data_IF_079009392356
#
_entry.id   IF_079009392356
#
_cell.length_a   1.000
_cell.length_b   1.000
_cell.length_c   1.000
_cell.angle_alpha   90.00
_cell.angle_beta   90.00
_cell.angle_gamma   90.00
#
_symmetry.space_group_name_H-M   'P 1'
#
loop_
_entity.id
_entity.type
_entity.pdbx_description
1 polymer ?
#
# COMPACT_ATOMS: atom_id res chain seq x y z
N UNK A 1 -3.93 -3.99 42.46
CA UNK A 1 -3.66 -3.81 40.92
C UNK A 1 -2.97 -2.43 40.94
N UNK A 2 -2.27 -2.20 39.86
CA UNK A 2 -1.81 -1.31 39.26
C UNK A 2 -2.39 -0.63 38.23
N UNK A 3 -2.13 1.04 37.66
CA UNK A 3 -2.72 1.78 36.84
C UNK A 3 -2.26 0.76 35.46
N UNK A 4 -1.58 -0.29 34.77
CA UNK A 4 -1.12 -0.69 33.59
C UNK A 4 -2.03 -1.84 33.91
N UNK A 5 -2.17 -2.70 34.66
CA UNK A 5 -3.10 -4.18 35.12
C UNK A 5 -4.66 -3.68 34.56
N UNK A 6 -5.09 -2.09 35.30
CA UNK A 6 -6.59 -1.51 35.18
C UNK A 6 -6.52 -1.15 33.63
N UNK A 7 -5.39 -0.55 33.17
CA UNK A 7 -5.67 -0.05 31.10
C UNK A 7 -5.57 -1.38 30.53
N UNK A 8 -4.78 -2.01 30.90
CA UNK A 8 -4.75 -3.11 30.08
C UNK A 8 -5.65 -4.31 29.96
N UNK A 9 -6.71 -4.22 31.14
CA UNK A 9 -7.93 -4.92 31.35
C UNK A 9 -8.80 -4.36 30.79
N UNK A 10 -9.14 -3.30 30.63
CA UNK A 10 -9.78 -1.94 30.12
C UNK A 10 -10.14 -1.95 28.94
N UNK A 11 -8.51 -2.07 28.02
CA UNK A 11 -8.48 -2.01 26.90
C UNK A 11 -9.06 -3.42 25.94
N UNK A 12 -8.44 -4.79 26.98
CA UNK A 12 -9.18 -5.96 26.71
C UNK A 12 -10.47 -5.76 26.78
N UNK A 13 -11.27 -5.69 27.43
CA UNK A 13 -12.63 -5.43 27.36
C UNK A 13 -13.73 -4.36 26.30
N UNK A 14 -12.89 -3.99 25.71
CA UNK A 14 -12.88 -2.67 24.84
C UNK A 14 -13.05 -3.53 23.36
N UNK A 15 -12.09 -4.06 22.78
CA UNK A 15 -11.48 -4.89 22.01
C UNK A 15 -12.86 -6.54 22.01
N UNK A 16 -12.91 -7.16 22.99
CA UNK A 16 -13.61 -8.47 23.53
C UNK A 16 -14.78 -8.24 24.50
N UNK A 17 -15.86 -8.65 23.42
CA UNK A 17 -17.27 -9.16 24.32
C UNK A 17 -17.25 -10.06 24.98
N UNK A 18 -16.71 -11.31 25.19
CA UNK A 18 -16.67 -12.30 25.99
C UNK A 18 -15.56 -11.51 27.40
N UNK A 19 -14.90 -10.61 27.22
CA UNK A 19 -13.90 -10.52 28.65
C UNK A 19 -15.21 -10.32 29.09
N UNK A 20 -15.09 -10.79 30.38
CA UNK A 20 -16.20 -10.39 31.88
C UNK A 20 -15.99 -8.87 32.77
N UNK A 21 -16.82 -7.53 32.53
CA UNK A 21 -16.42 -6.46 33.02
C UNK A 21 -16.06 -7.29 34.64
N UNK A 22 -15.43 -5.97 35.17
CA UNK A 22 -15.54 -6.03 36.75
C UNK A 22 -16.75 -6.29 37.68
N UNK A 23 -16.44 -7.13 38.43
CA UNK A 23 -17.74 -7.49 39.48
C UNK A 23 -17.98 -6.26 40.31
N UNK A 24 -16.69 -4.92 40.49
CA UNK A 24 -17.17 -3.61 41.25
C UNK A 24 -17.75 -2.74 40.15
N UNK A 25 -18.02 -2.89 39.31
CA UNK A 25 -18.81 -2.52 38.40
C UNK A 25 -20.06 -2.25 38.64
N UNK A 26 -21.22 -1.07 38.88
CA UNK A 26 -22.86 -0.59 38.87
C UNK A 26 -22.81 -0.52 37.62
N UNK A 27 -24.63 -1.35 37.51
CA UNK A 27 -25.02 -0.95 36.28
C UNK A 27 -25.18 0.32 35.75
N UNK A 28 -24.15 1.49 36.06
CA UNK A 28 -24.07 2.81 35.24
C UNK A 28 -23.22 2.44 34.71
N UNK A 29 -21.73 2.01 35.19
CA UNK A 29 -20.56 1.78 34.43
C UNK A 29 -20.50 0.85 33.84
N UNK A 30 -21.55 -0.35 34.04
CA UNK A 30 -21.84 -1.23 32.58
C UNK A 30 -22.13 -0.58 31.23
N UNK A 31 -23.00 0.25 31.77
CA UNK A 31 -24.18 0.52 30.49
C UNK A 31 -22.87 1.64 29.99
N UNK A 32 -22.75 2.34 30.66
CA UNK A 32 -21.50 3.52 30.30
C UNK A 32 -20.56 3.17 29.57
N UNK A 33 -19.94 1.77 30.00
CA UNK A 33 -18.95 1.14 29.05
C UNK A 33 -19.10 0.46 27.65
N UNK A 34 -20.31 -0.01 27.74
CA UNK A 34 -21.14 -0.29 26.91
C UNK A 34 -21.47 0.65 25.49
N UNK A 35 -21.68 1.89 25.98
CA UNK A 35 -22.03 3.11 25.48
C UNK A 35 -20.73 2.88 24.69
N UNK A 36 -19.50 3.49 25.48
CA UNK A 36 -18.43 3.96 25.03
C UNK A 36 -17.35 2.88 23.87
N UNK A 37 -17.65 1.61 24.42
CA UNK A 37 -17.13 0.28 23.23
C UNK A 37 -18.13 0.71 21.57
N UNK A 38 -19.35 0.89 22.24
CA UNK A 38 -19.91 0.92 20.60
C UNK A 38 -19.62 2.74 19.44
N UNK A 39 -19.10 3.68 20.58
CA UNK A 39 -18.95 4.58 19.69
C UNK A 39 -17.56 4.52 19.26
N UNK A 40 -16.77 3.72 20.30
CA UNK A 40 -14.90 3.30 20.09
C UNK A 40 -14.93 3.02 18.66
N UNK A 41 -16.35 1.74 18.48
CA UNK A 41 -16.12 0.68 17.14
C UNK A 41 -16.58 1.49 15.79
N UNK A 42 -17.24 2.20 16.26
CA UNK A 42 -18.34 3.22 15.40
C UNK A 42 -16.88 4.20 14.63
N UNK A 43 -16.19 5.10 15.82
CA UNK A 43 -14.95 5.87 15.58
C UNK A 43 -14.11 4.88 14.56
N UNK A 44 -14.09 3.66 14.29
CA UNK A 44 -12.99 3.14 13.95
C UNK A 44 -13.51 2.82 12.11
N UNK A 45 -14.89 2.19 12.44
CA UNK A 45 -15.04 2.77 11.24
C UNK A 45 -15.36 3.91 10.07
N UNK A 46 -16.01 4.95 11.25
CA UNK A 46 -15.99 6.08 10.36
C UNK A 46 -14.32 6.67 10.07
N UNK A 47 -13.10 6.38 10.53
CA UNK A 47 -11.96 6.73 10.22
C UNK A 47 -11.50 5.95 9.17
N UNK A 48 -11.99 4.50 8.76
CA UNK A 48 -11.12 3.51 7.93
C UNK A 48 -12.26 4.06 6.89
N UNK A 49 -13.83 4.72 6.78
CA UNK A 49 -14.29 5.58 5.57
C UNK A 49 -13.46 6.29 5.17
N UNK A 50 -12.63 7.23 5.99
CA UNK A 50 -12.11 8.46 5.59
C UNK A 50 -10.96 7.93 5.02
N UNK A 51 -10.20 6.76 5.11
CA UNK A 51 -9.23 6.29 4.76
C UNK A 51 -9.14 5.56 2.98
N UNK A 52 -10.43 5.07 3.32
CA UNK A 52 -10.69 4.53 1.97
C UNK A 52 -12.03 5.23 1.17
N UNK A 53 -11.72 6.45 1.32
CA UNK A 53 -13.24 6.92 0.58
C UNK A 53 -13.59 6.87 -1.09
N UNK A 54 -12.69 6.32 -1.99
CA UNK A 54 -12.84 5.81 -3.38
C UNK A 54 -13.27 4.03 -2.88
N UNK A 55 -12.70 3.52 -1.57
CA UNK A 55 -13.52 2.33 -1.75
C UNK A 55 -14.48 2.03 -1.50
N UNK A 56 -15.00 2.92 -0.31
CA UNK A 56 -16.34 3.08 0.10
C UNK A 56 -17.75 3.54 -0.63
N UNK A 57 -16.86 4.25 -1.78
CA UNK A 57 -17.73 5.31 -2.82
C UNK A 57 -18.22 3.63 -3.98
N UNK A 58 -17.35 3.09 -4.34
CA UNK A 58 -17.32 2.30 -5.47
C UNK A 58 -17.72 1.34 -4.58
N UNK A 59 -17.96 0.44 -3.63
CA UNK A 59 -18.54 -0.50 -3.26
C UNK A 59 -20.24 -0.02 -2.46
N UNK A 60 -20.22 1.14 -2.32
CA UNK A 60 -21.40 1.54 -1.49
C UNK A 60 -21.54 1.42 -0.28
N UNK A 61 -21.72 2.76 0.67
CA UNK A 61 -21.92 2.44 2.07
C UNK A 61 -22.29 1.56 3.07
N UNK A 62 -23.38 0.96 2.50
CA UNK A 62 -23.51 -0.69 3.59
C UNK A 62 -22.73 -1.80 3.41
N UNK A 63 -21.98 -1.78 1.77
CA UNK A 63 -21.25 -2.72 2.13
C UNK A 63 -19.64 -2.20 2.91
N UNK A 64 -19.25 -1.24 2.47
CA UNK A 64 -17.86 -0.74 2.79
C UNK A 64 -18.03 -0.80 4.75
N UNK A 65 -19.24 -0.50 5.46
CA UNK A 65 -19.45 0.02 6.45
C UNK A 65 -19.00 -1.98 7.13
N UNK A 66 -19.72 -2.72 6.37
CA UNK A 66 -19.82 -4.25 7.03
C UNK A 66 -18.78 -4.94 6.72
N UNK A 67 -17.98 -4.26 5.54
CA UNK A 67 -16.64 -4.82 5.18
C UNK A 67 -15.57 -4.24 6.21
N UNK A 68 -15.73 -2.68 6.71
CA UNK A 68 -14.28 -1.57 7.57
C UNK A 68 -15.27 -2.54 9.18
N UNK A 69 -16.34 -3.24 9.23
CA UNK A 69 -16.61 -3.33 10.64
C UNK A 69 -15.88 -5.00 11.10
N UNK A 70 -16.35 -5.56 9.82
CA UNK A 70 -15.35 -6.87 10.03
C UNK A 70 -13.58 -6.86 10.15
N UNK A 71 -12.79 -5.88 9.36
CA UNK A 71 -11.88 -5.61 9.61
C UNK A 71 -11.01 -5.57 10.95
N UNK A 72 -12.44 -4.36 11.40
CA UNK A 72 -12.01 -3.76 12.80
C UNK A 72 -12.04 -4.83 14.01
N UNK A 73 -12.49 -6.28 13.84
CA UNK A 73 -12.89 -7.00 14.88
C UNK A 73 -11.96 -8.09 14.53
N UNK A 74 -11.51 -8.67 13.21
CA UNK A 74 -10.81 -9.32 13.11
C UNK A 74 -9.06 -8.39 13.08
N UNK A 75 -8.91 -7.33 12.80
CA UNK A 75 -7.62 -6.49 13.56
C UNK A 75 -7.56 -5.30 14.30
N UNK A 76 -7.59 -5.91 15.10
CA UNK A 76 -8.22 -4.53 16.12
C UNK A 76 -6.86 -3.58 16.66
N UNK A 77 -7.18 -2.40 16.62
CA UNK A 77 -5.90 -1.33 16.38
C UNK A 77 -4.56 -1.83 17.68
N UNK A 78 -3.68 -1.99 17.19
CA UNK A 78 -2.50 -2.62 18.56
C UNK A 78 -1.68 -1.25 18.22
N UNK A 79 -2.01 -0.13 17.92
CA UNK A 79 -1.53 1.25 17.84
C UNK A 79 -1.60 2.36 18.76
N UNK A 80 -1.56 3.20 19.41
CA UNK A 80 -2.38 4.77 19.83
C UNK A 80 -2.41 5.38 18.97
N UNK A 81 -2.43 5.30 17.52
CA UNK A 81 -2.54 6.34 16.21
C UNK A 81 -3.68 5.38 15.42
N UNK A 82 -4.19 5.82 14.82
CA UNK A 82 -5.17 5.42 13.76
C UNK A 82 -4.60 5.37 12.54
N UNK A 83 -3.16 5.95 12.36
CA UNK A 83 -2.51 5.74 10.95
C UNK A 83 -2.69 4.78 10.55
N UNK A 84 -2.40 3.56 11.41
CA UNK A 84 -2.07 2.22 10.87
C UNK A 84 -3.45 0.87 10.55
N UNK A 85 -4.53 2.06 10.85
CA UNK A 85 -5.87 0.99 11.13
C UNK A 85 -6.42 0.43 10.11
N UNK A 86 -5.75 1.42 8.82
CA UNK A 86 -6.09 0.44 7.85
C UNK A 86 -5.41 -1.15 7.14
N UNK A 87 -4.04 -1.00 7.97
CA UNK A 87 -3.38 -2.25 7.24
C UNK A 87 -3.71 -3.28 7.11
N UNK A 88 -3.99 -4.17 6.13
CA UNK A 88 -4.58 -5.12 5.62
C UNK A 88 -5.92 -5.47 5.23
N UNK A 89 -6.52 -4.20 5.02
CA UNK A 89 -8.01 -3.80 5.08
C UNK A 89 -7.89 -4.41 3.42
N UNK A 90 -7.17 -4.32 2.15
CA UNK A 90 -6.75 -4.62 0.96
C UNK A 90 -7.43 -6.21 1.17
N UNK A 91 -6.77 -7.40 1.84
CA UNK A 91 -6.75 -8.15 2.48
C UNK A 91 -8.37 -8.80 2.33
N UNK A 92 -8.92 -8.03 3.37
CA UNK A 92 -10.19 -7.84 4.05
C UNK A 92 -11.22 -8.35 3.01
N UNK A 93 -10.91 -6.79 1.77
CA UNK A 93 -11.34 -6.82 0.58
C UNK A 93 -11.45 -7.93 -0.29
N UNK A 94 -10.56 -8.30 -0.63
CA UNK A 94 -10.22 -9.68 -1.45
C UNK A 94 -11.25 -10.56 -0.28
N UNK A 95 -11.08 -11.21 0.48
CA UNK A 95 -11.76 -12.23 1.58
C UNK A 95 -13.43 -11.90 0.70
N UNK A 96 -13.62 -10.88 1.38
CA UNK A 96 -15.59 -10.30 1.69
C UNK A 96 -16.07 -10.00 0.24
N UNK A 97 -15.08 -8.98 -0.72
CA UNK A 97 -15.44 -8.78 -2.34
C UNK A 97 -14.87 -10.18 -3.28
N UNK A 98 -15.21 -11.59 -3.01
CA UNK A 98 -14.16 -12.21 -3.82
C UNK A 98 -14.96 -12.46 -4.90
N UNK A 99 -15.72 -12.05 -5.73
CA UNK A 99 -16.46 -11.61 -6.56
C UNK A 99 -16.65 -10.32 -7.51
N UNK A 100 -15.45 -9.22 -6.95
CA UNK A 100 -15.38 -8.22 -7.14
C UNK A 100 -13.71 -8.27 -7.07
N UNK A 101 -12.75 -8.59 -7.33
CA UNK A 101 -11.46 -8.78 -6.87
C UNK A 101 -10.88 -7.24 -7.23
N UNK A 102 -11.51 -6.18 -8.24
CA UNK A 102 -10.76 -4.45 -8.44
C UNK A 102 -11.01 -3.97 -6.74
N UNK A 103 -11.96 -4.28 -5.92
CA UNK A 103 -11.83 -3.72 -4.33
C UNK A 103 -11.15 -3.93 -3.88
N UNK A 104 -10.24 -5.03 -3.87
CA UNK A 104 -9.46 -5.39 -3.44
C UNK A 104 -7.74 -4.39 -3.94
N UNK A 105 -7.87 -4.54 -5.02
CA UNK A 105 -6.78 -3.63 -5.74
C UNK A 105 -7.05 -2.15 -5.44
N UNK A 106 -8.32 -1.76 -5.43
CA UNK A 106 -8.87 -0.21 -4.95
C UNK A 106 -8.17 0.12 -3.63
N UNK A 107 -8.60 -0.98 -2.74
CA UNK A 107 -8.32 -0.29 -1.05
C UNK A 107 -6.45 -0.64 -1.22
N UNK A 108 -5.94 -1.76 -1.70
CA UNK A 108 -4.24 -1.80 -1.79
C UNK A 108 -4.18 -0.04 -1.93
N UNK A 109 -4.80 0.50 -3.30
CA UNK A 109 -3.89 1.36 -3.73
C UNK A 109 -4.20 2.71 -2.77
N UNK A 110 -5.02 2.82 -2.24
CA UNK A 110 -5.47 3.70 -1.15
C UNK A 110 -4.78 4.09 -0.05
N UNK A 111 -4.51 2.90 0.47
CA UNK A 111 -3.42 2.21 1.32
C UNK A 111 -1.86 2.66 1.49
N UNK A 112 -1.51 2.27 -0.06
CA UNK A 112 -0.21 2.43 -0.57
C UNK A 112 0.32 3.84 -0.99
N UNK A 113 -0.69 4.72 -1.09
CA UNK A 113 -0.83 6.49 -1.32
C UNK A 113 -1.02 7.01 0.14
N UNK A 114 -1.70 6.47 1.09
CA UNK A 114 -1.90 6.61 2.63
C UNK A 114 -0.36 6.41 3.03
N UNK A 115 0.50 5.03 2.53
CA UNK A 115 1.82 5.08 3.32
C UNK A 115 2.99 6.13 2.80
N UNK A 116 2.79 6.08 1.51
CA UNK A 116 3.80 7.13 0.76
C UNK A 116 3.41 8.49 0.89
N UNK A 117 2.82 8.75 1.29
CA UNK A 117 2.59 10.20 1.85
C UNK A 117 3.21 10.42 3.39
N UNK A 118 2.92 9.27 3.97
CA UNK A 118 3.46 9.55 5.73
C UNK A 118 5.26 9.20 5.51
N UNK A 119 5.75 8.77 4.03
CA UNK A 119 6.61 8.42 3.91
C UNK A 119 8.41 9.42 4.24
N UNK A 120 9.57 9.19 4.79
CA UNK A 120 10.14 9.65 4.42
C UNK A 120 10.59 10.98 3.65
N UNK A 121 10.97 12.07 4.14
CA UNK A 121 11.45 12.51 2.26
C UNK A 121 13.18 12.43 2.08
N UNK A 122 13.17 12.32 0.64
CA UNK A 122 14.01 11.37 -0.25
C UNK A 122 14.15 12.47 -1.28
N UNK A 123 14.98 13.08 -1.69
CA UNK A 123 15.45 13.61 -2.99
C UNK A 123 15.64 13.34 -4.28
N UNK A 124 15.26 13.07 -5.30
CA UNK A 124 15.28 12.23 -6.09
C UNK A 124 16.56 12.96 -6.44
N UNK A 125 17.47 11.19 -7.68
CA UNK A 125 18.45 11.70 -7.74
C UNK A 125 18.42 12.08 -9.12
N UNK A 126 19.05 13.34 -9.76
CA UNK A 126 18.88 13.70 -11.14
C UNK A 126 20.50 12.81 -11.87
N UNK A 127 20.41 13.09 -13.25
CA UNK A 127 21.36 13.17 -14.32
C UNK A 127 22.32 12.57 -14.10
N UNK A 128 22.55 14.14 -13.46
CA UNK A 128 24.02 14.38 -12.59
C UNK A 128 24.58 14.15 -11.76
N UNK A 129 23.59 14.25 -10.42
CA UNK A 129 23.77 13.23 -9.18
C UNK A 129 24.16 11.98 -9.91
N UNK A 130 23.62 11.25 -10.56
CA UNK A 130 23.48 10.06 -10.65
C UNK A 130 24.93 9.49 -11.95
N UNK A 131 25.26 10.46 -12.45
CA UNK A 131 26.58 10.29 -13.32
C UNK A 131 27.89 10.42 -12.30
N UNK A 132 27.31 11.80 -10.80
CA UNK A 132 28.31 11.80 -10.15
C UNK A 132 28.81 10.72 -9.15
N UNK A 133 27.77 10.31 -8.80
CA UNK A 133 27.40 8.68 -7.54
C UNK A 133 28.17 7.74 -8.23
N UNK A 134 28.47 7.58 -9.64
CA UNK A 134 28.45 6.25 -10.27
C UNK A 134 30.01 6.80 -10.78
N UNK A 135 30.84 7.31 -10.68
CA UNK A 135 31.64 8.57 -11.62
C UNK A 135 33.00 7.44 -11.19
N UNK A 136 33.34 6.50 -10.59
CA UNK A 136 34.62 5.59 -9.80
C UNK A 136 34.40 4.43 -10.16
N UNK A 137 32.92 4.09 -10.60
CA UNK A 137 32.26 2.60 -11.12
C UNK A 137 33.76 2.19 -12.20
N UNK A 138 34.14 1.32 -11.81
CA UNK A 138 34.47 0.19 -12.77
C UNK A 138 33.69 -0.72 -13.19
N UNK A 139 33.84 -1.49 -14.86
CA UNK A 139 33.13 -1.93 -15.26
C UNK A 139 32.10 -3.43 -14.67
N UNK A 140 32.90 -4.29 -13.60
CA UNK A 140 32.58 -4.72 -12.49
C UNK A 140 31.66 -4.31 -11.59
N UNK A 141 31.96 -3.62 -11.14
CA UNK A 141 31.07 -2.54 -10.48
C UNK A 141 29.56 -2.21 -10.68
N UNK A 142 29.05 -2.35 -11.77
CA UNK A 142 27.46 -2.24 -12.63
C UNK A 142 26.91 -3.50 -12.18
N UNK A 143 27.35 -4.92 -12.09
CA UNK A 143 27.02 -6.08 -11.92
C UNK A 143 26.95 -6.05 -10.22
N UNK A 144 27.32 -5.13 -9.18
CA UNK A 144 26.80 -5.38 -7.95
C UNK A 144 26.42 -3.34 -7.19
N UNK A 145 25.96 -2.89 -8.79
CA UNK A 145 24.84 -1.75 -8.27
C UNK A 145 23.80 -1.82 -7.55
N UNK A 146 23.94 -1.56 -6.62
CA UNK A 146 22.29 -1.33 -5.94
C UNK A 146 21.45 0.32 -5.93
N UNK A 147 20.38 0.16 -6.45
CA UNK A 147 19.71 1.67 -6.57
C UNK A 147 18.27 1.69 -5.08
N UNK A 148 18.63 2.59 -4.39
CA UNK A 148 17.96 3.50 -3.83
C UNK A 148 16.78 4.11 -4.62
N UNK A 149 15.49 3.73 -4.14
CA UNK A 149 14.20 4.29 -4.54
C UNK A 149 13.70 5.65 -3.83
N UNK A 150 13.00 6.12 -4.04
CA UNK A 150 11.90 7.12 -3.84
C UNK A 150 11.38 6.46 -2.11
N UNK A 151 11.65 6.78 -1.22
CA UNK A 151 10.81 6.57 0.05
C UNK A 151 9.36 6.23 0.07
N UNK A 152 8.93 5.04 0.75
CA UNK A 152 7.58 4.58 0.41
C UNK A 152 6.86 4.05 -0.92
N UNK A 153 8.10 3.86 -2.24
CA UNK A 153 7.75 3.45 -3.53
C UNK A 153 7.49 1.89 -3.12
N UNK A 154 6.36 1.54 -3.69
CA UNK A 154 5.76 0.11 -3.59
C UNK A 154 5.06 -0.10 -5.02
N UNK A 155 5.11 -1.32 -5.19
CA UNK A 155 4.71 -2.11 -6.43
C UNK A 155 4.05 -3.24 -6.15
N UNK A 156 2.89 -3.12 -7.13
CA UNK A 156 2.31 -4.61 -7.37
C UNK A 156 1.38 -4.71 -8.80
N UNK A 157 1.76 -5.83 -8.95
CA UNK A 157 0.79 -6.83 -9.58
C UNK A 157 -0.61 -6.19 -9.95
N UNK A 158 -1.32 -5.82 -11.09
CA UNK A 158 -2.69 -5.32 -10.94
C UNK A 158 -3.48 -6.16 -12.42
N UNK A 159 -4.60 -6.34 -12.18
CA UNK A 159 -5.97 -6.99 -13.43
C UNK A 159 -6.36 -5.71 -13.73
N UNK A 160 -6.33 -4.66 -13.22
CA UNK A 160 -7.54 -3.45 -13.46
C UNK A 160 -7.15 -2.39 -13.70
N UNK A 161 -7.52 -1.27 -14.42
CA UNK A 161 -6.86 -0.18 -14.89
C UNK A 161 -7.31 0.83 -13.29
N UNK A 162 -6.74 0.87 -12.59
CA UNK A 162 -6.90 1.20 -11.38
C UNK A 162 -6.74 3.22 -11.27
N UNK A 163 -6.11 3.84 -12.88
CA UNK A 163 -6.48 4.95 -12.96
C UNK A 163 -7.91 5.02 -13.60
N UNK A 164 -8.41 4.30 -14.54
CA UNK A 164 -10.10 4.88 -14.59
C UNK A 164 -10.85 4.58 -13.37
N UNK A 165 -10.62 3.32 -12.68
CA UNK A 165 -11.25 3.24 -11.03
C UNK A 165 -11.21 4.55 -10.70
N UNK A 166 -10.27 4.81 -10.53
CA UNK A 166 -9.64 5.91 -8.99
C UNK A 166 -10.31 7.29 -9.80
N UNK A 167 -10.75 7.45 -11.15
CA UNK A 167 -11.01 8.74 -11.19
C UNK A 167 -12.63 8.75 -12.40
N UNK A 168 -13.06 7.49 -12.12
CA UNK A 168 -14.84 7.32 -11.92
C UNK A 168 -15.51 8.15 -11.33
N UNK A 169 -16.47 8.38 -11.74
CA UNK A 169 -17.51 8.87 -10.85
C UNK A 169 -18.61 7.88 -10.13
N UNK A 170 -18.15 7.73 -8.84
CA UNK A 170 -19.31 6.45 -8.01
C UNK A 170 -20.82 6.60 -8.44
N UNK A 171 -21.27 7.43 -8.85
CA UNK A 171 -22.36 7.75 -9.54
C UNK A 171 -22.97 7.48 -11.05
N UNK A 172 -22.11 7.31 -11.95
CA UNK A 172 -22.06 6.78 -12.81
C UNK A 172 -20.91 5.19 -12.63
N UNK A 173 -21.61 4.03 -11.89
CA UNK A 173 -20.72 3.12 -11.80
C UNK A 173 -20.42 2.18 -13.64
N UNK A 174 -19.14 2.14 -13.51
CA UNK A 174 -18.29 1.16 -14.75
C UNK A 174 -18.81 -0.32 -14.67
N UNK A 175 -19.19 -0.93 -15.32
CA UNK A 175 -18.49 -2.53 -15.67
C UNK A 175 -17.39 -2.87 -15.03
N UNK A 176 -17.11 -4.13 -14.36
CA UNK A 176 -15.86 -4.27 -13.81
C UNK A 176 -15.06 -4.75 -14.97
N UNK A 177 -15.57 -5.69 -15.64
CA UNK A 177 -15.38 -6.07 -17.20
C UNK A 177 -14.99 -5.49 -17.81
N UNK A 178 -14.63 -4.30 -17.68
CA UNK A 178 -14.65 -2.87 -18.88
C UNK A 178 -13.11 -2.11 -18.31
N UNK A 179 -12.93 -2.22 -16.58
CA UNK A 179 -11.59 -2.00 -16.43
C UNK A 179 -10.52 -3.26 -16.48
N UNK A 180 -10.39 -4.43 -16.83
CA UNK A 180 -10.12 -5.14 -16.66
C UNK A 180 -8.66 -4.89 -17.97
N UNK A 181 -7.65 -4.57 -17.79
CA UNK A 181 -6.34 -4.06 -18.02
C UNK A 181 -6.18 -5.95 -19.42
N UNK A 182 -5.91 -5.46 -20.63
CA UNK A 182 -5.66 -6.42 -21.78
C UNK A 182 -5.00 -7.19 -21.58
N UNK A 183 -4.20 -7.16 -20.68
CA UNK A 183 -2.43 -7.58 -20.53
C UNK A 183 -2.18 -7.47 -18.39
N UNK A 184 -1.43 -8.65 -18.20
CA UNK A 184 -0.89 -8.38 -17.00
C UNK A 184 -0.18 -7.39 -16.84
N UNK A 185 -0.29 -6.65 -15.52
CA UNK A 185 0.24 -5.34 -15.58
C UNK A 185 0.86 -5.07 -14.40
N UNK A 186 1.61 -3.51 -13.62
CA UNK A 186 1.97 -3.79 -12.29
C UNK A 186 0.91 -1.98 -12.19
N UNK A 187 1.12 -1.67 -10.93
CA UNK A 187 0.47 -0.31 -10.63
C UNK A 187 1.27 -0.10 -9.40
N UNK A 188 2.42 0.58 -9.73
CA UNK A 188 3.49 1.46 -8.72
C UNK A 188 3.04 3.19 -8.11
N UNK A 189 3.79 2.79 -7.07
CA UNK A 189 2.54 3.99 -6.00
C UNK A 189 4.29 4.79 -5.61
N UNK A 190 4.54 5.93 -5.42
CA UNK A 190 5.21 6.58 -4.75
C UNK A 190 4.94 8.24 -4.32
N UNK A 191 5.54 9.31 -4.10
CA UNK A 191 5.17 10.40 -3.52
C UNK A 191 6.53 11.40 -4.30
N UNK A 192 6.00 12.49 -5.06
CA UNK A 192 6.38 13.70 -5.59
C UNK A 192 5.91 14.81 -4.62
N UNK A 193 7.09 15.42 -3.39
CA UNK A 193 7.32 16.18 -2.75
C UNK A 193 6.01 15.68 -1.81
N UNK A 194 4.73 16.09 -1.54
CA UNK A 194 3.91 16.36 -0.50
C UNK A 194 2.70 14.95 -0.75
N UNK A 195 2.94 15.13 -2.20
CA UNK A 195 1.78 14.14 -3.04
C UNK A 195 2.22 13.13 -3.38
N UNK A 196 0.77 11.62 -3.17
CA UNK A 196 1.08 10.18 -3.44
C UNK A 196 0.66 10.60 -4.52
N UNK A 197 1.69 9.39 -5.50
CA UNK A 197 0.96 8.96 -7.33
C UNK A 197 1.07 7.99 -7.41
N UNK A 198 0.38 7.76 -8.45
CA UNK A 198 0.28 6.01 -9.03
C UNK A 198 0.26 5.99 -10.47
N UNK A 199 1.09 5.10 -10.76
CA UNK A 199 0.66 4.68 -12.70
C UNK A 199 0.84 3.27 -12.62
N UNK A 200 0.22 2.96 -13.86
CA UNK A 200 0.31 1.85 -14.50
C UNK A 200 1.68 1.59 -15.18
N UNK A 201 2.48 0.19 -15.08
CA UNK A 201 3.39 0.18 -15.71
C UNK A 201 3.23 -1.57 -16.33
N UNK A 202 4.32 -1.60 -17.31
CA UNK A 202 3.93 -2.84 -17.99
C UNK A 202 4.82 -4.11 -16.69
N UNK A 203 4.31 -5.13 -16.92
CA UNK A 203 4.48 -6.50 -16.13
C UNK A 203 6.20 -6.99 -15.91
N UNK A 204 6.64 -6.46 -16.94
CA UNK A 204 8.40 -6.70 -17.02
C UNK A 204 9.18 -5.45 -16.26
N UNK A 205 8.21 -3.84 -15.97
CA UNK A 205 8.55 -3.01 -15.49
C UNK A 205 8.42 -3.39 -14.33
N UNK A 206 7.17 -3.74 -13.47
CA UNK A 206 6.85 -4.14 -12.60
C UNK A 206 7.58 -5.37 -11.94
N UNK A 207 7.72 -6.10 -12.50
CA UNK A 207 8.79 -7.20 -11.87
C UNK A 207 10.13 -7.14 -11.37
N UNK A 208 10.67 -5.72 -12.20
CA UNK A 208 12.09 -5.52 -12.29
C UNK A 208 12.02 -4.54 -10.77
N UNK A 209 11.00 -3.66 -10.90
CA UNK A 209 11.02 -2.71 -9.37
C UNK A 209 10.47 -3.66 -8.42
N UNK A 210 9.65 -4.91 -8.16
CA UNK A 210 9.62 -5.72 -7.14
C UNK A 210 11.28 -6.53 -6.85
N UNK A 211 11.70 -6.72 -7.73
CA UNK A 211 13.02 -7.31 -7.33
C UNK A 211 13.87 -6.20 -6.93
N UNK A 212 14.21 -5.19 -7.58
CA UNK A 212 15.25 -4.11 -6.82
C UNK A 212 14.70 -3.70 -5.77
N UNK A 213 13.91 -3.41 -5.47
CA UNK A 213 13.61 -2.96 -3.88
C UNK A 213 13.28 -3.73 -3.18
N UNK A 214 13.62 -5.11 -3.57
CA UNK A 214 13.74 -6.36 -2.69
C UNK A 214 15.27 -6.35 -2.32
N UNK A 215 15.81 -5.72 -3.32
CA UNK A 215 17.61 -5.73 -2.80
C UNK A 215 18.43 -6.22 -3.93
N UNK A 216 17.34 -6.81 -5.11
CA UNK A 216 17.85 -7.40 -6.15
C UNK A 216 19.17 -6.24 -7.13
N UNK A 217 20.62 -6.76 -7.36
CA UNK A 217 21.56 -5.89 -8.19
C UNK A 217 21.36 -5.42 -9.33
N UNK A 218 22.00 -4.67 -10.08
CA UNK A 218 21.51 -4.25 -11.56
C UNK A 218 22.23 -4.94 -11.90
N UNK A 219 23.17 -6.06 -11.89
CA UNK A 219 23.63 -7.47 -12.60
C UNK A 219 22.87 -8.39 -12.51
N UNK A 220 22.14 -8.60 -11.29
CA UNK A 220 20.90 -9.37 -11.58
C UNK A 220 19.82 -9.54 -12.28
N UNK A 221 19.07 -7.99 -11.95
CA UNK A 221 18.39 -7.49 -13.15
C UNK A 221 18.52 -8.06 -14.43
N UNK A 222 19.94 -7.31 -15.04
CA UNK A 222 19.84 -7.59 -15.89
C UNK A 222 19.98 -9.00 -16.52
N UNK A 223 20.59 -10.02 -15.57
CA UNK A 223 20.67 -11.29 -16.11
C UNK A 223 18.99 -12.00 -16.37
N UNK A 224 18.20 -11.04 -15.70
CA UNK A 224 17.13 -11.83 -15.37
C UNK A 224 16.09 -11.37 -16.60
N UNK A 225 15.97 -10.17 -16.90
CA UNK A 225 15.53 -9.58 -18.47
C UNK A 225 16.46 -10.36 -19.11
N UNK A 226 17.53 -10.53 -19.11
CA UNK A 226 18.44 -11.30 -20.42
C UNK A 226 17.56 -13.00 -20.52
N UNK A 227 17.44 -14.02 -19.46
CA UNK A 227 16.78 -15.03 -19.40
C UNK A 227 15.69 -14.78 -20.33
N UNK A 228 14.55 -13.80 -19.75
CA UNK A 228 13.21 -13.79 -20.06
C UNK A 228 13.26 -13.10 -21.33
N UNK A 229 14.23 -12.44 -22.32
CA UNK A 229 13.50 -11.76 -23.17
C UNK A 229 14.80 -11.89 -24.30
N UNK A 230 16.28 -12.73 -24.03
CA UNK A 230 16.87 -12.62 -24.63
C UNK A 230 18.19 -11.65 -24.75
N UNK A 231 19.35 -12.02 -24.65
CA UNK A 231 20.66 -11.08 -24.56
C UNK A 231 20.68 -9.42 -25.37
N UNK A 232 20.22 -9.59 -26.71
CA UNK A 232 19.74 -8.04 -27.14
C UNK A 232 18.81 -7.11 -26.54
N UNK A 233 17.64 -8.18 -25.99
CA UNK A 233 16.44 -6.97 -25.46
C UNK A 233 16.37 -6.90 -24.28
N UNK A 234 17.25 -7.86 -23.33
CA UNK A 234 16.86 -7.79 -22.43
C UNK A 234 18.07 -6.45 -21.87
N UNK A 235 19.35 -6.43 -22.15
CA UNK A 235 20.49 -5.60 -21.87
C UNK A 235 19.68 -4.33 -22.58
N UNK A 236 19.28 -4.10 -23.38
CA UNK A 236 18.49 -3.12 -24.22
C UNK A 236 17.02 -2.63 -23.61
N UNK A 237 16.62 -3.63 -22.60
CA UNK A 237 15.50 -3.18 -21.51
C UNK A 237 15.91 -2.71 -19.87
N UNK A 238 16.48 -3.49 -19.69
CA UNK A 238 17.95 -2.74 -18.70
C UNK A 238 18.04 -1.17 -18.40
N UNK A 239 18.80 -1.11 -19.32
CA UNK A 239 19.42 0.36 -19.67
C UNK A 239 18.09 1.48 -20.15
N UNK A 240 17.09 0.91 -20.89
CA UNK A 240 15.56 1.82 -20.78
C UNK A 240 14.84 1.96 -19.55
N UNK A 241 14.96 0.96 -18.65
CA UNK A 241 14.15 1.02 -17.93
C UNK A 241 14.76 1.92 -16.74
N UNK A 242 16.75 1.96 -16.15
CA UNK A 242 17.02 2.71 -15.27
C UNK A 242 16.98 4.18 -16.23
N UNK A 243 17.01 4.58 -17.23
CA UNK A 243 17.15 5.58 -17.74
C UNK A 243 15.74 6.19 -17.55
N UNK A 244 14.90 4.61 -17.86
CA UNK A 244 13.20 6.20 -17.40
C UNK A 244 12.79 5.97 -16.01
N UNK A 245 13.87 5.35 -15.19
CA UNK A 245 13.42 5.62 -13.63
C UNK A 245 13.97 6.98 -13.24
N UNK A 246 15.23 7.36 -13.68
CA UNK A 246 16.07 8.29 -13.61
C UNK A 246 15.08 9.58 -13.79
N UNK A 247 14.30 9.48 -15.34
CA UNK A 247 13.67 10.46 -15.86
C UNK A 247 12.42 10.81 -15.14
N UNK A 248 11.89 10.13 -14.48
CA UNK A 248 10.80 9.92 -13.15
C UNK A 248 10.90 10.53 -12.16
N UNK A 249 12.54 10.52 -11.56
CA UNK A 249 12.69 10.87 -10.36
C UNK A 249 12.49 9.68 -8.83
N UNK A 250 12.56 8.39 -9.74
CA UNK A 250 11.89 7.37 -8.71
C UNK A 250 13.58 6.67 -8.36
N UNK A 251 14.69 7.00 -8.49
CA UNK A 251 15.65 6.51 -8.15
C UNK A 251 16.27 7.78 -6.71
N UNK A 252 16.39 7.56 -5.77
CA UNK A 252 17.20 8.40 -4.76
C UNK A 252 18.57 8.21 -4.36
N UNK A 253 19.11 7.21 -5.03
CA UNK A 253 20.48 6.85 -4.69
C UNK A 253 21.12 5.44 -5.47
N UNK A 254 22.34 5.43 -5.66
CA UNK A 254 22.63 4.62 -6.80
C UNK A 254 23.95 3.78 -5.28
N UNK A 255 24.38 2.96 -5.18
CA UNK A 255 25.84 2.66 -4.29
C UNK A 255 26.29 0.72 -4.72
N UNK A 256 27.15 0.71 -4.33
CA UNK A 256 27.84 -0.86 -4.33
C UNK A 256 27.27 -1.75 -2.66
#
# INVERSE_FOLDING_TARGET
MTLAVLQSEFLGAIHDDEIALPDSWDDRRRKGFAIYRNAYRATLVDALRESFARTAAWVGDEAFRAAASHHVIAHPPSSWTLDLLGEGFDATCAELFAQDPEVAELAWLEWAMQTAFVAEDAAPLDAAGFGAATADFAEADWADLTLRFASGMVVVGTAFDLPRIWNSDPSEPLPPDDLRLAAPSACAVWREEERPMFQIVSAAEGQALTAMLAGTSYGELCAMLIEQHGEEAGIAMAGGLLGGWLGRGWIAGAAL
#
